data_IF_864147518806
#
_entry.id   IF_864147518806
#
_cell.length_a   1.000
_cell.length_b   1.000
_cell.length_c   1.000
_cell.angle_alpha   90.00
_cell.angle_beta   90.00
_cell.angle_gamma   90.00
#
_symmetry.space_group_name_H-M   'P 1'
#
loop_
_entity.id
_entity.type
_entity.pdbx_description
1 polymer ?
#
# COMPACT_ATOMS: atom_id res chain seq x y z
N UNK A 1 37.67 -29.46 13.47
CA UNK A 1 36.49 -28.23 13.07
C UNK A 1 36.85 -27.83 11.60
N UNK A 2 35.76 -28.31 10.60
CA UNK A 2 36.41 -27.86 8.93
C UNK A 2 35.76 -26.70 9.06
N UNK A 3 36.13 -25.64 8.54
CA UNK A 3 35.97 -24.33 7.85
C UNK A 3 34.91 -24.82 6.55
N UNK A 4 33.47 -24.34 7.51
CA UNK A 4 32.56 -24.21 6.10
C UNK A 4 33.24 -22.63 5.26
N UNK A 5 33.46 -22.82 4.27
CA UNK A 5 33.25 -21.90 3.10
C UNK A 5 32.39 -21.26 2.90
N UNK A 6 32.18 -19.78 3.28
CA UNK A 6 31.51 -19.35 3.11
C UNK A 6 32.07 -18.77 1.56
N UNK A 7 30.65 -19.42 0.58
CA UNK A 7 30.67 -18.60 -0.94
C UNK A 7 30.75 -17.54 -0.97
N UNK A 8 31.70 -17.03 -2.18
CA UNK A 8 31.92 -15.74 -2.56
C UNK A 8 30.66 -15.78 -3.36
N UNK A 9 29.93 -14.56 -3.16
CA UNK A 9 28.88 -13.79 -3.87
C UNK A 9 28.81 -14.04 -5.50
N UNK A 10 29.78 -14.27 -5.96
CA UNK A 10 29.67 -14.22 -7.44
C UNK A 10 29.70 -15.54 -8.31
N UNK A 11 29.45 -16.79 -7.56
CA UNK A 11 28.90 -18.26 -8.05
C UNK A 11 28.06 -18.94 -7.81
N UNK A 12 26.66 -18.26 -7.96
CA UNK A 12 25.55 -18.65 -7.50
C UNK A 12 24.25 -17.83 -9.14
N UNK A 13 24.87 -17.03 -10.35
CA UNK A 13 24.35 -16.88 -10.88
C UNK A 13 23.93 -17.84 -12.04
N UNK A 14 22.65 -18.42 -12.36
CA UNK A 14 22.59 -19.45 -13.44
C UNK A 14 22.56 -18.31 -14.88
N UNK A 15 23.91 -19.13 -15.76
CA UNK A 15 24.17 -18.95 -16.78
C UNK A 15 22.88 -18.04 -17.49
N UNK A 16 21.79 -18.54 -17.33
CA UNK A 16 20.35 -18.39 -17.64
C UNK A 16 19.24 -18.13 -16.81
N UNK A 17 19.20 -16.94 -16.04
CA UNK A 17 17.94 -16.61 -15.14
C UNK A 17 16.68 -16.17 -16.33
N UNK A 18 15.80 -17.62 -15.49
CA UNK A 18 14.88 -17.55 -16.20
C UNK A 18 13.81 -16.33 -15.51
N UNK A 19 13.02 -15.52 -16.26
CA UNK A 19 12.48 -14.29 -15.75
C UNK A 19 10.95 -14.89 -14.66
N UNK A 20 11.07 -15.97 -14.38
CA UNK A 20 10.82 -16.82 -12.84
C UNK A 20 11.44 -16.44 -11.86
N UNK A 21 12.95 -17.00 -12.10
CA UNK A 21 13.87 -16.72 -11.27
C UNK A 21 14.20 -15.28 -10.70
N UNK A 22 14.47 -14.62 -11.46
CA UNK A 22 14.56 -12.99 -11.30
C UNK A 22 13.12 -12.39 -10.48
N UNK A 23 12.11 -12.53 -11.13
CA UNK A 23 11.07 -12.12 -10.53
C UNK A 23 10.71 -12.48 -9.19
N UNK A 24 11.03 -13.85 -8.94
CA UNK A 24 10.84 -14.31 -7.60
C UNK A 24 12.40 -13.68 -6.74
N UNK A 25 13.60 -13.46 -6.62
CA UNK A 25 14.45 -12.60 -6.07
C UNK A 25 13.92 -11.25 -5.91
N UNK A 26 13.48 -10.57 -6.71
CA UNK A 26 13.62 -9.20 -6.87
C UNK A 26 12.54 -8.93 -5.60
N UNK A 27 11.69 -10.13 -5.18
CA UNK A 27 10.26 -9.64 -4.42
C UNK A 27 11.10 -9.55 -2.54
N UNK A 28 12.60 -9.54 -2.52
CA UNK A 28 13.00 -10.11 -1.33
C UNK A 28 14.42 -9.42 -1.43
N UNK A 29 14.37 -8.31 -0.26
CA UNK A 29 15.67 -8.07 0.30
C UNK A 29 17.23 -7.86 0.02
N UNK A 30 16.90 -8.95 -0.66
CA UNK A 30 18.45 -9.99 -1.38
C UNK A 30 19.06 -9.29 -3.13
N UNK A 31 17.95 -8.78 -3.74
CA UNK A 31 18.08 -7.84 -4.90
C UNK A 31 19.49 -7.09 -4.91
N UNK A 32 19.24 -6.15 -3.62
CA UNK A 32 19.93 -4.82 -3.27
C UNK A 32 21.38 -5.21 -3.26
N UNK A 33 22.01 -6.37 -2.60
CA UNK A 33 22.87 -7.04 -2.03
C UNK A 33 24.04 -7.40 -3.34
N UNK A 34 23.44 -7.77 -4.17
CA UNK A 34 23.82 -8.44 -5.47
C UNK A 34 24.64 -7.54 -6.40
N UNK A 35 23.72 -5.78 -6.08
CA UNK A 35 23.89 -4.82 -7.49
C UNK A 35 25.19 -4.19 -6.71
N UNK A 36 25.28 -3.93 -5.61
CA UNK A 36 26.47 -3.61 -4.75
C UNK A 36 27.63 -4.10 -4.77
N UNK A 37 27.63 -5.45 -5.40
CA UNK A 37 29.07 -5.97 -5.55
C UNK A 37 29.45 -6.10 -7.14
N UNK A 38 28.84 -5.22 -8.08
CA UNK A 38 29.34 -4.97 -9.00
C UNK A 38 30.33 -3.71 -9.24
N UNK A 39 31.20 -4.07 -10.44
CA UNK A 39 31.99 -3.02 -10.41
C UNK A 39 31.86 -2.31 -11.09
N UNK A 40 32.15 -0.27 -10.59
CA UNK A 40 31.99 0.32 -11.10
C UNK A 40 32.70 0.83 -12.34
N UNK A 41 32.58 0.17 -13.34
CA UNK A 41 32.99 0.38 -15.01
C UNK A 41 32.70 1.45 -15.52
N UNK A 42 33.00 2.97 -14.89
CA UNK A 42 32.79 4.06 -15.10
C UNK A 42 34.38 4.45 -16.03
N UNK A 43 33.81 4.72 -17.33
CA UNK A 43 34.66 5.43 -18.23
C UNK A 43 34.38 5.57 -19.27
N UNK A 44 33.48 4.59 -20.08
CA UNK A 44 32.86 4.72 -21.33
C UNK A 44 31.81 4.04 -21.93
N UNK A 45 30.72 3.90 -20.83
CA UNK A 45 29.43 3.31 -20.37
C UNK A 45 28.74 4.35 -21.41
N UNK A 46 27.15 3.64 -22.17
CA UNK A 46 26.09 4.66 -21.87
C UNK A 46 25.90 5.58 -20.72
N UNK A 47 25.60 7.14 -21.28
CA UNK A 47 24.81 7.91 -20.00
C UNK A 47 23.88 7.37 -19.78
N UNK A 48 23.21 7.27 -18.03
CA UNK A 48 22.09 6.99 -17.80
C UNK A 48 20.92 8.16 -18.61
N UNK A 49 19.69 7.49 -18.14
CA UNK A 49 18.48 8.56 -18.13
C UNK A 49 18.39 9.63 -17.44
N UNK A 50 18.17 10.94 -17.21
CA UNK A 50 18.58 11.97 -16.14
C UNK A 50 17.31 11.64 -15.48
N UNK A 51 16.10 11.16 -16.45
CA UNK A 51 14.63 11.23 -15.40
C UNK A 51 15.05 10.09 -14.49
N UNK A 52 15.40 8.76 -14.49
CA UNK A 52 15.95 7.56 -13.65
C UNK A 52 16.64 8.46 -12.65
N UNK A 53 17.51 8.72 -12.51
CA UNK A 53 18.42 9.67 -11.60
C UNK A 53 17.43 10.76 -10.67
N UNK A 54 16.68 11.60 -11.43
CA UNK A 54 15.87 12.33 -11.11
C UNK A 54 14.94 11.58 -10.27
N UNK A 55 13.74 10.72 -10.71
CA UNK A 55 12.75 10.14 -10.10
C UNK A 55 13.66 9.56 -8.87
N UNK A 56 14.97 8.75 -8.95
CA UNK A 56 15.46 7.94 -8.02
C UNK A 56 15.34 8.77 -6.92
N UNK A 57 15.99 9.91 -6.80
CA UNK A 57 15.87 10.75 -5.51
C UNK A 57 14.61 11.49 -5.14
N UNK A 58 13.61 11.45 -6.25
CA UNK A 58 12.40 12.33 -5.54
C UNK A 58 11.50 10.86 -5.04
N UNK A 59 11.77 9.52 -5.19
CA UNK A 59 11.20 8.68 -4.82
C UNK A 59 11.62 8.32 -3.28
N UNK A 60 13.25 8.71 -2.90
CA UNK A 60 14.07 8.94 -1.49
C UNK A 60 12.83 9.67 -0.39
N UNK A 61 12.99 10.86 -1.25
CA UNK A 61 12.31 11.93 -0.17
C UNK A 61 10.46 11.55 -0.35
N UNK A 62 9.72 10.90 -1.56
CA UNK A 62 8.34 10.53 -1.20
C UNK A 62 8.37 9.58 0.10
N UNK A 63 9.24 8.51 0.09
CA UNK A 63 9.19 7.44 0.54
C UNK A 63 9.57 7.87 2.42
N UNK A 64 10.52 9.19 2.34
CA UNK A 64 10.82 9.29 3.68
C UNK A 64 9.07 9.83 4.40
N UNK A 65 8.56 11.40 3.57
CA UNK A 65 7.46 11.56 3.49
C UNK A 65 6.48 10.59 4.03
N UNK A 66 6.03 9.38 2.85
CA UNK A 66 5.23 8.63 3.55
C UNK A 66 5.58 7.58 5.00
N UNK A 67 6.55 7.58 5.09
CA UNK A 67 7.04 6.70 6.17
C UNK A 67 6.41 7.96 7.57
N UNK A 68 6.70 9.69 7.71
CA UNK A 68 6.47 10.20 8.63
C UNK A 68 5.13 10.28 8.83
N UNK A 69 3.83 10.33 7.46
CA UNK A 69 2.56 10.46 7.76
C UNK A 69 2.05 8.79 8.53
N UNK A 70 2.96 7.67 8.15
CA UNK A 70 2.83 6.66 8.56
C UNK A 70 2.51 6.30 9.83
N UNK A 71 3.45 6.61 10.40
CA UNK A 71 4.34 7.09 11.94
C UNK A 71 2.89 8.03 12.38
N UNK A 72 3.14 9.24 12.17
CA UNK A 72 2.08 10.12 12.60
C UNK A 72 0.73 9.39 12.65
N UNK A 73 -0.11 8.51 11.76
CA UNK A 73 -1.68 7.79 12.20
C UNK A 73 -1.50 6.72 13.00
N UNK A 74 0.01 6.44 12.70
CA UNK A 74 -0.04 5.09 14.40
C UNK A 74 -0.54 5.63 15.63
N UNK A 75 0.30 6.83 15.79
CA UNK A 75 0.49 7.77 17.00
C UNK A 75 -0.92 8.17 17.26
N UNK A 76 -1.79 8.97 16.34
CA UNK A 76 -2.91 9.37 16.42
C UNK A 76 -3.73 8.30 16.48
N UNK A 77 -4.16 7.21 15.84
CA UNK A 77 -5.02 6.16 16.19
C UNK A 77 -4.82 5.98 17.46
N UNK A 78 -4.21 5.77 18.25
CA UNK A 78 -4.65 5.44 19.66
C UNK A 78 -5.19 6.74 20.55
N UNK A 79 -5.08 7.98 20.09
CA UNK A 79 -5.79 9.31 20.35
C UNK A 79 -7.50 9.07 20.11
N UNK A 80 -7.53 8.62 18.93
CA UNK A 80 -8.62 8.17 18.52
C UNK A 80 -9.52 6.99 19.04
N UNK A 81 -8.98 6.27 19.19
CA UNK A 81 -9.41 5.21 19.94
C UNK A 81 -9.80 5.64 21.41
N UNK A 82 -9.19 6.25 22.16
CA UNK A 82 -9.40 6.68 23.41
C UNK A 82 -10.95 7.42 23.45
N UNK A 83 -11.34 8.18 22.19
CA UNK A 83 -12.58 8.95 22.40
C UNK A 83 -13.46 8.79 21.18
N UNK A 84 -13.04 7.34 20.73
CA UNK A 84 -14.02 6.73 19.24
C UNK A 84 -15.78 6.45 20.04
N UNK A 85 -16.21 6.74 19.44
CA UNK A 85 -17.76 6.22 19.65
C UNK A 85 -17.80 4.68 19.86
N UNK A 86 -18.61 4.08 20.75
CA UNK A 86 -19.04 2.70 20.47
C UNK A 86 -19.88 2.26 19.96
N UNK A 87 -19.19 1.39 19.42
CA UNK A 87 -20.74 0.97 17.80
C UNK A 87 -21.79 0.60 18.66
N UNK A 88 -23.16 1.23 18.33
CA UNK A 88 -24.50 0.88 18.50
C UNK A 88 -24.75 -0.55 18.42
N UNK A 89 -25.28 -1.22 19.19
CA UNK A 89 -25.67 -2.40 18.88
C UNK A 89 -26.81 -2.92 17.78
N UNK A 90 -27.68 -1.66 17.90
CA UNK A 90 -28.87 -1.63 16.80
C UNK A 90 -28.38 -1.19 15.34
N UNK A 91 -27.36 -1.07 15.11
CA UNK A 91 -26.89 -0.50 13.81
C UNK A 91 -25.83 -1.84 13.44
N UNK A 92 -25.10 -2.53 14.16
CA UNK A 92 -24.55 -3.56 14.13
C UNK A 92 -24.68 -4.67 14.32
N UNK A 93 -24.64 -5.50 12.94
CA UNK A 93 -24.98 -7.03 12.85
C UNK A 93 -23.64 -7.75 12.72
N UNK A 94 -23.78 -8.63 12.65
CA UNK A 94 -22.47 -10.06 12.34
C UNK A 94 -23.11 -10.14 11.05
N UNK A 95 -21.75 -11.09 10.49
CA UNK A 95 -21.20 -11.08 8.63
C UNK A 95 -22.55 -12.03 8.89
N UNK A 96 -22.99 -13.15 9.44
CA UNK A 96 -23.85 -14.19 9.43
C UNK A 96 -25.10 -14.19 9.74
N UNK A 97 -26.04 -12.42 9.84
CA UNK A 97 -26.92 -12.30 9.79
C UNK A 97 -27.21 -11.25 8.20
N UNK A 98 -26.25 -11.58 7.48
CA UNK A 98 -26.23 -11.23 6.27
C UNK A 98 -27.08 -12.07 5.51
N UNK A 99 -27.35 -13.38 5.96
CA UNK A 99 -28.29 -14.51 5.64
C UNK A 99 -29.54 -14.39 5.81
N UNK A 100 -30.19 -13.57 6.86
CA UNK A 100 -31.81 -13.50 6.90
C UNK A 100 -31.99 -12.16 7.46
N UNK A 101 -31.99 -10.96 6.88
CA UNK A 101 -32.12 -10.14 7.53
C UNK A 101 -31.76 -8.77 6.06
N UNK A 102 -32.42 -7.89 5.87
CA UNK A 102 -32.36 -7.08 4.77
C UNK A 102 -31.35 -5.85 4.59
N UNK A 103 -30.71 -5.64 3.70
CA UNK A 103 -29.54 -5.47 2.94
C UNK A 103 -29.03 -3.91 2.91
N UNK A 104 -29.57 -3.18 3.98
CA UNK A 104 -28.96 -2.07 4.43
C UNK A 104 -27.55 -1.87 5.46
N UNK A 105 -26.90 -2.93 5.59
CA UNK A 105 -25.54 -2.76 6.28
C UNK A 105 -24.40 -2.93 5.19
N UNK A 106 -23.60 -1.86 5.76
CA UNK A 106 -22.31 -2.37 4.62
C UNK A 106 -21.14 -3.55 5.66
N UNK A 107 -20.12 -3.72 5.22
CA UNK A 107 -19.36 -4.05 5.64
C UNK A 107 -18.39 -2.65 6.88
N UNK A 108 -18.38 -3.03 8.00
CA UNK A 108 -17.87 -1.92 8.96
C UNK A 108 -16.28 -1.98 8.68
N UNK A 109 -15.73 -0.31 7.82
CA UNK A 109 -14.81 0.22 7.73
C UNK A 109 -14.22 0.62 8.93
N UNK A 110 -13.29 0.20 9.85
CA UNK A 110 -12.86 0.83 10.60
C UNK A 110 -12.15 2.50 10.31
N UNK A 111 -12.92 3.65 10.85
CA UNK A 111 -12.72 4.56 10.45
C UNK A 111 -10.63 5.16 10.83
N UNK A 112 -10.39 4.47 11.35
CA UNK A 112 -8.98 4.76 11.90
C UNK A 112 -8.06 4.31 10.87
N UNK A 113 -8.48 2.96 10.00
CA UNK A 113 -7.00 2.05 9.57
C UNK A 113 -7.17 2.96 7.96
N UNK A 114 -6.12 3.28 7.52
CA UNK A 114 -6.06 3.49 6.30
C UNK A 114 -5.87 2.17 5.27
N UNK A 115 -5.97 0.82 5.74
CA UNK A 115 -5.83 0.00 5.22
C UNK A 115 -6.75 -0.77 5.38
N UNK A 116 -7.44 -1.54 3.60
CA UNK A 116 -8.44 -2.59 3.62
C UNK A 116 -8.95 -3.83 4.19
N UNK A 117 -7.39 -4.17 5.00
CA UNK A 117 -7.09 -5.61 5.37
C UNK A 117 -7.52 -5.47 6.89
N UNK A 118 -7.33 -4.17 7.44
CA UNK A 118 -7.52 -3.98 8.94
C UNK A 118 -8.57 -3.63 9.36
N UNK A 119 -9.42 -3.72 8.29
CA UNK A 119 -11.41 -3.57 8.16
C UNK A 119 -11.82 -4.48 8.81
N UNK A 120 -11.92 -4.65 10.08
CA UNK A 120 -12.14 -6.12 10.88
C UNK A 120 -12.75 -5.12 12.55
N UNK A 121 -13.93 -5.64 13.58
CA UNK A 121 -14.02 -4.94 14.54
C UNK A 121 -12.90 -5.52 15.35
N UNK A 122 -12.77 -4.71 17.20
CA UNK A 122 -11.76 -5.07 17.90
C UNK A 122 -11.79 -6.61 17.98
N UNK A 123 -12.84 -7.68 17.68
CA UNK A 123 -12.98 -8.87 18.16
C UNK A 123 -12.44 -9.44 16.73
N UNK A 124 -11.73 -9.36 15.70
CA UNK A 124 -11.22 -9.50 14.89
C UNK A 124 -12.44 -10.18 13.83
N UNK A 125 -13.43 -10.17 13.67
CA UNK A 125 -14.56 -10.20 13.14
C UNK A 125 -14.92 -9.60 12.47
N UNK A 126 -15.53 -9.48 11.13
CA UNK A 126 -16.34 -8.98 10.63
C UNK A 126 -17.56 -8.31 10.43
N UNK A 127 -18.47 -6.68 11.09
CA UNK A 127 -19.59 -6.39 11.22
C UNK A 127 -19.89 -6.13 9.91
N UNK A 128 -21.29 -5.99 9.89
CA UNK A 128 -22.17 -5.54 8.80
C UNK A 128 -22.76 -3.81 9.51
N UNK A 129 -22.49 -2.85 9.10
CA UNK A 129 -23.28 -1.10 9.82
C UNK A 129 -24.11 -1.00 9.19
N UNK A 130 -25.13 -0.22 9.58
CA UNK A 130 -26.33 0.13 8.58
C UNK A 130 -25.99 1.17 8.99
N UNK A 131 -25.50 1.85 7.40
CA UNK A 131 -25.15 3.85 7.24
C UNK A 131 -26.78 4.39 7.25
N UNK A 132 -26.23 5.41 7.80
CA UNK A 132 -27.51 6.74 7.19
C UNK A 132 -27.69 6.90 5.37
N UNK A 133 -26.25 6.51 4.59
CA UNK A 133 -26.34 6.54 3.64
C UNK A 133 -27.47 5.61 2.71
N UNK A 134 -26.76 4.40 3.00
CA UNK A 134 -27.61 3.09 2.81
C UNK A 134 -29.06 3.32 3.10
N UNK A 135 -29.36 3.89 4.47
CA UNK A 135 -31.03 4.22 4.70
C UNK A 135 -31.61 5.09 3.71
N UNK A 136 -30.63 5.91 3.59
CA UNK A 136 -31.84 7.15 2.43
C UNK A 136 -30.97 7.03 1.21
N UNK A 137 -30.50 5.54 0.70
CA UNK A 137 -30.09 5.62 -0.77
C UNK A 137 -31.84 4.65 -0.93
N UNK A 138 -31.76 3.37 -0.30
CA UNK A 138 -32.83 2.74 -0.19
C UNK A 138 -34.16 2.73 0.00
N UNK A 139 -34.70 4.28 0.93
CA UNK A 139 -35.72 4.96 0.85
C UNK A 139 -35.88 6.18 -0.14
N UNK A 140 -34.87 6.53 -1.09
CA UNK A 140 -34.91 7.83 -1.59
C UNK A 140 -36.36 8.15 -2.20
N UNK A 141 -37.22 7.23 -3.05
CA UNK A 141 -38.35 7.19 -3.48
C UNK A 141 -39.58 7.15 -2.83
N UNK A 142 -39.25 6.46 -1.26
CA UNK A 142 -39.94 6.29 -0.54
C UNK A 142 -40.56 6.67 0.42
N UNK A 143 -41.76 6.20 1.46
CA UNK A 143 -41.68 6.89 2.91
C UNK A 143 -40.97 5.98 3.61
N UNK A 144 -39.40 6.44 4.41
CA UNK A 144 -38.95 5.07 5.44
C UNK A 144 -40.08 5.12 6.62
N UNK A 145 -39.87 3.62 6.72
CA UNK A 145 -40.84 3.36 8.09
C UNK A 145 -40.29 3.76 9.19
N UNK A 146 -41.41 3.62 10.55
CA UNK A 146 -41.00 4.48 11.39
C UNK A 146 -39.43 3.94 12.21
N UNK A 147 -39.53 2.16 12.34
CA UNK A 147 -38.14 1.88 12.57
C UNK A 147 -36.79 2.33 11.95
N UNK A 148 -37.31 2.12 10.67
CA UNK A 148 -36.16 2.68 9.61
C UNK A 148 -35.41 4.22 10.05
N UNK A 149 -36.78 5.09 10.12
CA UNK A 149 -36.89 6.48 10.89
C UNK A 149 -35.46 6.20 12.45
N UNK A 150 -35.56 5.35 12.86
CA UNK A 150 -35.18 4.90 14.19
C UNK A 150 -33.63 4.77 14.34
N UNK A 151 -33.23 3.75 13.15
CA UNK A 151 -32.03 3.65 12.62
C UNK A 151 -31.02 4.65 11.91
N UNK A 152 -31.73 5.09 11.21
CA UNK A 152 -31.40 6.26 10.65
C UNK A 152 -30.90 7.36 11.53
N UNK A 153 -31.85 8.08 12.21
CA UNK A 153 -30.85 8.46 13.42
C UNK A 153 -29.50 8.13 14.23
N UNK A 154 -30.23 7.07 14.61
CA UNK A 154 -28.79 6.21 15.30
C UNK A 154 -27.66 6.36 14.56
N UNK A 155 -27.59 5.61 13.28
CA UNK A 155 -26.53 5.76 12.13
C UNK A 155 -26.05 7.15 12.02
N UNK A 156 -26.92 8.55 11.92
CA UNK A 156 -26.15 9.58 11.59
C UNK A 156 -25.79 10.15 12.89
N UNK A 157 -26.10 9.78 14.10
CA UNK A 157 -25.74 9.69 15.57
C UNK A 157 -24.02 9.43 15.82
N UNK A 158 -24.19 8.50 15.51
CA UNK A 158 -22.73 7.43 15.75
C UNK A 158 -21.79 8.15 14.55
N UNK A 159 -22.02 8.41 12.90
CA UNK A 159 -21.50 8.92 11.58
C UNK A 159 -21.14 10.20 12.42
N UNK A 160 -21.64 11.19 12.86
CA UNK A 160 -21.36 12.61 13.35
C UNK A 160 -20.70 12.36 14.18
N UNK A 161 -20.55 11.69 15.49
CA UNK A 161 -19.41 11.25 16.76
C UNK A 161 -18.24 11.30 16.44
N UNK A 162 -18.26 10.03 15.08
CA UNK A 162 -17.08 9.26 14.61
C UNK A 162 -16.20 10.20 13.89
N UNK A 163 -16.62 10.96 12.63
CA UNK A 163 -16.46 12.39 12.40
C UNK A 163 -15.49 13.12 13.80
N UNK A 164 -16.50 13.89 14.52
CA UNK A 164 -16.18 14.21 15.63
C UNK A 164 -14.71 13.66 16.40
N UNK A 165 -14.97 12.54 16.85
CA UNK A 165 -13.64 12.02 17.12
C UNK A 165 -12.30 11.60 16.16
N UNK A 166 -12.83 11.97 14.75
CA UNK A 166 -11.54 12.00 14.01
C UNK A 166 -11.18 13.34 13.68
N UNK A 167 -11.92 14.25 13.66
CA UNK A 167 -11.45 15.56 13.82
C UNK A 167 -10.66 16.13 14.82
N UNK A 168 -11.25 15.75 16.34
CA UNK A 168 -10.82 16.28 17.48
C UNK A 168 -9.31 15.38 17.81
N UNK A 169 -9.31 14.12 17.53
CA UNK A 169 -8.26 13.42 17.40
C UNK A 169 -7.14 13.99 16.55
N UNK A 170 -7.19 14.42 15.46
CA UNK A 170 -6.04 15.23 14.46
C UNK A 170 -6.02 14.04 13.49
N UNK A 171 -6.50 12.62 13.61
CA UNK A 171 -6.62 11.52 13.15
C UNK A 171 -6.86 12.02 11.33
N UNK A 172 -8.04 12.38 10.94
CA UNK A 172 -8.47 13.09 9.91
C UNK A 172 -7.30 13.81 9.03
N UNK A 173 -6.97 14.46 9.50
CA UNK A 173 -5.31 15.61 8.55
C UNK A 173 -4.73 14.35 8.72
N UNK A 174 -3.87 13.30 9.74
CA UNK A 174 -3.03 12.69 9.38
C UNK A 174 -3.69 11.24 8.27
N UNK A 175 -4.45 11.34 8.11
CA UNK A 175 -5.31 9.83 7.06
C UNK A 175 -5.27 10.67 5.71
N UNK A 176 -5.58 12.05 5.74
CA UNK A 176 -4.97 12.95 4.41
C UNK A 176 -3.82 12.63 3.89
N UNK A 177 -2.74 13.25 4.98
CA UNK A 177 -1.62 13.61 4.42
C UNK A 177 -0.80 11.95 3.89
N UNK A 178 -1.67 10.77 4.82
CA UNK A 178 -0.68 9.46 4.61
C UNK A 178 -1.32 9.61 2.60
N UNK A 179 -2.38 9.29 2.84
CA UNK A 179 -3.14 9.00 1.23
C UNK A 179 -2.75 9.88 -0.04
N UNK A 180 -2.36 11.26 0.20
CA UNK A 180 -1.44 12.07 -0.21
C UNK A 180 0.12 11.62 -0.64
N UNK A 181 1.09 11.36 0.29
CA UNK A 181 2.29 10.89 0.52
C UNK A 181 2.38 9.25 -0.17
N UNK A 182 1.26 8.70 0.17
CA UNK A 182 0.83 7.32 -0.58
C UNK A 182 0.62 7.60 -2.48
N UNK A 183 -0.21 8.37 -2.38
CA UNK A 183 0.14 8.26 -3.87
C UNK A 183 1.07 8.94 -4.87
N UNK A 184 1.37 10.35 -4.29
CA UNK A 184 3.00 10.49 -4.56
C UNK A 184 4.01 9.31 -4.69
N UNK A 185 4.10 8.68 -3.83
CA UNK A 185 4.98 7.61 -3.69
C UNK A 185 4.64 6.45 -5.17
N UNK A 186 3.59 5.98 -4.97
CA UNK A 186 2.81 4.87 -5.97
C UNK A 186 2.82 6.37 -7.59
N UNK A 187 2.94 7.43 -7.71
CA UNK A 187 2.75 7.94 -8.80
C UNK A 187 4.07 7.59 -9.10
N UNK A 188 5.40 8.21 -8.44
CA UNK A 188 6.52 8.06 -8.61
C UNK A 188 7.47 6.69 -9.01
N UNK A 189 6.66 5.82 -8.52
CA UNK A 189 7.23 3.81 -8.66
C UNK A 189 6.59 4.08 -9.93
N UNK A 190 5.13 4.34 -10.42
CA UNK A 190 4.82 4.06 -11.64
C UNK A 190 5.64 4.86 -12.66
N UNK A 191 6.05 6.38 -12.67
CA UNK A 191 6.64 6.51 -13.62
C UNK A 191 8.15 5.79 -13.66
N UNK A 192 8.91 5.35 -12.74
CA UNK A 192 9.95 4.98 -12.76
C UNK A 192 9.96 3.75 -13.39
N UNK A 193 8.86 2.87 -13.03
CA UNK A 193 8.79 1.64 -13.93
C UNK A 193 8.42 1.86 -15.66
N UNK A 194 7.63 3.19 -16.26
CA UNK A 194 7.59 3.45 -17.46
C UNK A 194 8.58 4.33 -17.91
N UNK A 195 10.18 4.48 -17.00
CA UNK A 195 11.27 5.53 -17.70
C UNK A 195 12.22 3.97 -17.86
N UNK A 196 12.88 3.75 -19.12
CA UNK A 196 13.86 2.82 -19.59
C UNK A 196 15.15 3.61 -18.65
N UNK A 197 15.35 2.40 -17.47
CA UNK A 197 16.94 2.54 -17.17
C UNK A 197 18.20 1.97 -18.47
N UNK A 198 19.02 2.62 -18.91
CA UNK A 198 20.24 2.16 -19.60
C UNK A 198 21.70 1.52 -18.94
N UNK A 199 21.37 1.42 -17.42
CA UNK A 199 22.92 1.20 -16.96
C UNK A 199 22.32 0.42 -16.14
N UNK A 200 23.64 -0.26 -15.16
CA UNK A 200 23.22 -1.39 -14.63
C UNK A 200 22.69 -0.34 -13.04
N UNK A 201 23.07 1.15 -12.86
CA UNK A 201 23.11 1.92 -11.96
C UNK A 201 21.70 2.65 -11.74
N UNK A 202 20.96 2.67 -13.40
CA UNK A 202 19.47 2.80 -13.60
C UNK A 202 18.75 1.58 -12.55
N UNK A 203 18.85 0.35 -13.09
CA UNK A 203 18.16 -0.48 -12.81
C UNK A 203 18.42 -0.86 -10.99
N UNK A 204 19.76 -0.60 -10.64
CA UNK A 204 19.74 -0.24 -9.32
C UNK A 204 18.81 0.31 -8.42
N UNK A 205 18.16 1.30 -8.72
CA UNK A 205 17.48 2.12 -8.69
C UNK A 205 16.53 1.28 -8.83
N UNK A 206 15.72 0.91 -9.70
CA UNK A 206 14.60 -0.07 -10.17
C UNK A 206 14.39 -0.95 -9.22
N UNK A 207 15.45 -1.72 -8.93
CA UNK A 207 15.16 -2.73 -8.20
C UNK A 207 15.39 -2.17 -6.25
N UNK A 208 16.06 -0.95 -5.86
CA UNK A 208 15.81 -0.35 -4.33
C UNK A 208 14.59 0.10 -4.22
N UNK A 209 13.79 0.47 -5.41
CA UNK A 209 12.71 1.06 -5.55
C UNK A 209 11.43 -0.05 -4.99
N UNK A 210 11.35 -0.74 -6.24
CA UNK A 210 10.64 -2.05 -5.82
C UNK A 210 10.81 -2.84 -4.28
N UNK A 211 11.99 -2.81 -4.06
CA UNK A 211 11.97 -3.68 -2.56
C UNK A 211 11.37 -2.74 -1.15
N UNK A 212 11.56 -1.65 -1.68
CA UNK A 212 10.74 -0.12 -0.89
C UNK A 212 9.43 -0.16 -0.74
N UNK A 213 8.94 -0.41 -1.90
CA UNK A 213 7.56 -0.40 -1.89
C UNK A 213 6.78 -1.63 -1.65
N UNK A 214 7.48 -2.71 -1.69
CA UNK A 214 6.97 -4.32 -1.17
C UNK A 214 7.21 -4.55 -0.08
N UNK A 215 7.78 -3.77 0.94
CA UNK A 215 8.05 -3.60 2.13
C UNK A 215 6.49 -2.71 3.12
N UNK A 216 5.75 -1.89 2.18
CA UNK A 216 4.69 -1.37 2.72
C UNK A 216 3.89 -2.28 2.96
N UNK A 217 3.42 -3.04 2.36
CA UNK A 217 2.37 -4.11 2.18
C UNK A 217 1.89 -5.16 1.17
N UNK A 218 1.09 -6.17 1.60
CA UNK A 218 0.67 -7.12 0.23
C UNK A 218 0.09 -6.59 -1.03
N UNK A 219 -1.06 -5.35 -0.60
CA UNK A 219 -0.87 -4.82 -1.94
C UNK A 219 0.36 -3.87 -2.86
N UNK A 220 0.71 -3.76 -2.23
CA UNK A 220 1.90 -2.43 -2.32
C UNK A 220 3.25 -3.70 -2.88
N UNK A 221 3.53 -4.84 -2.53
CA UNK A 221 4.38 -5.77 -2.62
C UNK A 221 3.57 -6.59 -4.28
N UNK A 222 2.41 -6.99 -4.62
CA UNK A 222 1.64 -7.16 -5.53
C UNK A 222 2.11 -6.00 -6.47
N UNK A 223 1.85 -4.85 -6.76
CA UNK A 223 2.18 -3.71 -7.34
C UNK A 223 3.55 -4.35 -8.11
N UNK A 224 4.24 -3.81 -6.88
CA UNK A 224 5.91 -4.00 -7.39
C UNK A 224 5.96 -4.72 -8.16
N UNK A 225 5.53 -6.17 -7.96
CA UNK A 225 5.70 -7.61 -8.94
C UNK A 225 5.51 -7.71 -10.34
N UNK A 226 3.75 -6.80 -10.67
CA UNK A 226 3.41 -6.15 -11.53
C UNK A 226 4.43 -5.32 -12.36
N UNK A 227 4.45 -4.20 -12.19
CA UNK A 227 5.06 -2.93 -12.88
C UNK A 227 6.63 -3.04 -12.75
N UNK A 228 7.01 -2.97 -11.67
CA UNK A 228 8.83 -2.91 -11.63
C UNK A 228 9.51 -4.01 -12.08
N UNK A 229 9.19 -5.22 -11.48
CA UNK A 229 10.09 -6.52 -11.81
C UNK A 229 9.73 -6.34 -13.39
N UNK A 230 8.71 -6.15 -14.50
CA UNK A 230 8.00 -6.17 -15.53
C UNK A 230 9.27 -5.26 -16.50
N UNK A 231 8.99 -3.94 -16.09
CA UNK A 231 10.01 -2.74 -16.47
C UNK A 231 11.36 -3.46 -16.47
N UNK A 232 11.62 -3.92 -15.47
CA UNK A 232 13.55 -4.04 -15.10
C UNK A 232 13.90 -5.25 -16.10
N UNK A 233 12.78 -6.37 -16.62
CA UNK A 233 12.81 -7.42 -17.93
C UNK A 233 12.67 -6.42 -19.19
N UNK A 234 12.14 -5.51 -19.24
CA UNK A 234 12.11 -5.10 -20.69
C UNK A 234 13.30 -4.45 -21.05
N UNK A 235 13.49 -3.61 -20.00
CA UNK A 235 15.02 -2.51 -20.17
C UNK A 235 16.51 -3.55 -19.95
N UNK A 236 16.37 -4.85 -19.69
CA UNK A 236 17.66 -5.59 -20.30
C UNK A 236 17.39 -6.54 -21.17
N UNK A 237 15.74 -6.69 -21.71
CA UNK A 237 15.86 -7.73 -23.72
C UNK A 237 16.51 -6.20 -24.20
N UNK A 238 15.72 -4.57 -24.26
CA UNK A 238 16.08 -4.23 -25.21
C UNK A 238 17.68 -3.64 -25.40
N UNK A 239 18.60 -4.33 -24.60
CA UNK A 239 19.61 -3.94 -25.05
C UNK A 239 20.59 -5.16 -25.97
N UNK A 240 19.63 -5.85 -26.32
CA UNK A 240 20.61 -7.36 -26.69
C UNK A 240 20.41 -6.80 -28.63
N UNK A 241 19.22 -6.01 -29.06
CA UNK A 241 19.03 -5.51 -30.51
C UNK A 241 19.99 -4.66 -31.13
N UNK A 242 21.23 -3.87 -30.59
CA UNK A 242 22.02 -3.08 -30.96
C UNK A 242 23.79 -3.77 -31.36
N UNK A 243 23.46 -4.99 -31.74
CA UNK A 243 24.88 -4.98 -32.27
C UNK A 243 24.87 -5.65 -33.68
#
# INVERSE_FOLDING_TARGET
MPNETVPVAGEAMPANPSRRFFLSRVGGAAAASALAAAPAVAANGPEENPDVLALGKQFDAAHADFAEAAERVSELQAVFRAIAPVLPPEISQTQYDRLAGPRYGEIYRDPASPRYEDMRAPDGGRYLVITSYELERNFRDGKMPAHIKSLHRIAKGFEAATETALQSSGLAAALSSYHASEWTLRRIARSLSETRARTPAGLAIKVRVTGAYAALGNEERLDASLWLAKSMWSDLEGGEDSV
#
